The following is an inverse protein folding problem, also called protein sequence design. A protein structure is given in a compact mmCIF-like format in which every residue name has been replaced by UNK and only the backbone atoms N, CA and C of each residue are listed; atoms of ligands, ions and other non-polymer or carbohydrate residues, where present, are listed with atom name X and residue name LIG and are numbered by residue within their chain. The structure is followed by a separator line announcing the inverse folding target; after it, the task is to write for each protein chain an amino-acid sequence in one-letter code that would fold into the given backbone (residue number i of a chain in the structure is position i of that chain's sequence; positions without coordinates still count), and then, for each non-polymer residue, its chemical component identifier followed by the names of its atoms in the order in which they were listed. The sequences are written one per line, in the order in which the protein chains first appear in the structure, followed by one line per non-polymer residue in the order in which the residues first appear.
data_IF_879587474524
#
_entry.id   IF_879587474524
#
_cell.length_a   1.000
_cell.length_b   1.000
_cell.length_c   1.000
_cell.angle_alpha   90.00
_cell.angle_beta   90.00
_cell.angle_gamma   90.00
#
_symmetry.space_group_name_H-M   'P 1'
#
loop_
_entity.id
_entity.type
_entity.pdbx_description
1 polymer ?
#
# COMPACT_ATOMS: atom_id res chain seq x y z
N UNK A 1 6.06 2.70 2.42
CA UNK A 1 5.85 3.40 1.31
C UNK A 1 4.31 3.20 1.21
N UNK A 2 3.84 4.55 0.30
CA UNK A 2 2.01 4.21 0.09
C UNK A 2 2.17 3.86 -1.71
N UNK A 3 0.80 2.72 -2.09
CA UNK A 3 0.60 2.41 -3.23
C UNK A 3 -0.57 3.09 -3.77
N UNK A 4 -1.06 4.32 -4.64
CA UNK A 4 -2.05 4.40 -5.32
C UNK A 4 -2.03 4.22 -6.44
N UNK A 5 -3.27 4.10 -6.68
CA UNK A 5 -4.36 3.39 -7.82
C UNK A 5 -5.58 4.22 -8.61
N UNK A 6 -6.49 4.09 -9.78
CA UNK A 6 -7.16 4.80 -10.03
C UNK A 6 -8.71 4.09 -9.76
N UNK A 7 -8.09 2.78 -9.75
CA UNK A 7 -9.88 1.81 -9.51
C UNK A 7 -9.30 0.88 -8.38
N UNK A 8 -10.01 0.27 -7.76
CA UNK A 8 -10.17 -0.92 -7.07
C UNK A 8 -9.65 -2.14 -7.58
N UNK A 9 -9.48 -2.63 -8.69
CA UNK A 9 -9.34 -3.92 -9.16
C UNK A 9 -7.60 -3.34 -9.88
N UNK A 10 -7.68 -2.38 -9.87
CA UNK A 10 -5.71 -1.94 -10.15
C UNK A 10 -5.01 -1.63 -8.81
N UNK A 11 -5.84 -1.20 -7.51
CA UNK A 11 -5.18 -1.12 -6.56
C UNK A 11 -4.67 -2.42 -5.86
N UNK A 12 -5.76 -3.35 -5.92
CA UNK A 12 -5.65 -5.27 -5.92
C UNK A 12 -4.32 -5.82 -6.31
N UNK A 13 -4.16 -5.49 -7.72
CA UNK A 13 -2.95 -5.47 -8.53
C UNK A 13 -2.09 -5.35 -8.20
N UNK A 14 -1.75 -3.84 -8.03
CA UNK A 14 -0.57 -3.26 -7.42
C UNK A 14 0.32 -3.83 -6.10
N UNK A 15 -0.99 -3.60 -5.26
CA UNK A 15 -0.67 -4.34 -3.29
C UNK A 15 0.53 -5.85 -3.92
N UNK A 16 -0.70 -6.62 -4.54
CA UNK A 16 -0.19 -7.72 -4.62
C UNK A 16 1.38 -7.80 -5.23
N UNK A 17 1.66 -7.22 -6.26
CA UNK A 17 3.00 -7.55 -6.69
C UNK A 17 4.11 -6.23 -6.00
N UNK A 18 3.49 -5.53 -5.07
CA UNK A 18 4.74 -4.63 -4.11
C UNK A 18 5.16 -5.91 -3.26
N UNK A 19 3.98 -6.04 -2.79
CA UNK A 19 3.76 -7.01 -1.63
C UNK A 19 4.75 -8.31 -1.69
N UNK A 20 4.95 -8.87 -3.00
CA UNK A 20 5.46 -9.92 -3.43
C UNK A 20 7.23 -9.67 -3.88
N UNK A 21 7.08 -8.38 -4.51
CA UNK A 21 8.64 -8.00 -4.49
C UNK A 21 9.16 -7.44 -3.23
N UNK A 22 8.22 -7.11 -2.01
CA UNK A 22 9.27 -7.31 -1.03
C UNK A 22 9.31 -8.61 -0.17
N UNK A 23 8.76 -9.38 -0.29
CA UNK A 23 9.15 -10.90 0.00
C UNK A 23 9.96 -11.34 -0.75
N UNK A 24 10.66 -11.08 -1.79
CA UNK A 24 11.07 -11.81 -2.61
C UNK A 24 12.98 -11.41 -2.50
N UNK A 25 12.35 -9.97 -1.87
CA UNK A 25 13.79 -9.49 -1.22
C UNK A 25 13.61 -9.35 0.04
N UNK A 26 13.05 -10.68 0.63
CA UNK A 26 13.06 -10.54 2.23
C UNK A 26 13.01 -9.45 3.23
N UNK A 27 12.33 -8.39 2.78
CA UNK A 27 11.70 -7.49 3.57
C UNK A 27 10.03 -7.69 3.90
N UNK A 28 9.43 -7.49 5.07
CA UNK A 28 8.46 -7.74 5.73
C UNK A 28 7.35 -6.23 5.92
N UNK A 29 6.03 -6.34 5.76
CA UNK A 29 5.59 -5.08 6.13
C UNK A 29 4.71 -5.43 7.59
N UNK A 30 4.76 -4.64 8.46
CA UNK A 30 4.21 -5.09 9.87
C UNK A 30 2.78 -4.96 9.83
N UNK A 31 2.06 -6.08 9.72
CA UNK A 31 0.56 -5.88 9.79
C UNK A 31 0.07 -5.10 11.09
N UNK A 32 -0.01 -5.14 11.95
CA UNK A 32 0.21 -3.68 13.24
C UNK A 32 -0.10 -2.36 12.66
N UNK A 33 1.30 -2.20 11.38
CA UNK A 33 1.49 -0.78 10.97
C UNK A 33 1.02 -0.70 9.13
N UNK A 34 0.35 -1.83 8.80
CA UNK A 34 0.12 -1.47 7.63
C UNK A 34 -1.39 -1.31 7.27
N UNK A 35 -1.67 -0.16 6.44
CA UNK A 35 -2.90 0.00 6.19
C UNK A 35 -3.60 -0.59 4.70
N UNK A 36 -4.20 -0.74 4.43
CA UNK A 36 -4.53 -1.40 3.03
C UNK A 36 -5.96 -0.79 2.27
N UNK A 37 -6.19 -0.81 1.40
CA UNK A 37 -7.55 -0.50 0.84
C UNK A 37 -8.37 0.95 1.81
N UNK A 38 -7.64 1.71 1.98
CA UNK A 38 -8.05 3.30 2.49
C UNK A 38 -8.86 4.23 1.48
N UNK A 39 -9.69 4.75 1.33
CA UNK A 39 -9.67 6.00 0.59
C UNK A 39 -9.13 7.70 1.14
N UNK A 40 -8.50 7.71 2.06
CA UNK A 40 -7.88 8.39 2.64
C UNK A 40 -6.39 8.04 3.35
N UNK A 41 -4.91 8.69 3.80
CA UNK A 41 -4.09 7.87 4.83
C UNK A 41 -3.29 9.09 5.25
N UNK A 42 -2.54 9.25 6.01
CA UNK A 42 -1.71 10.22 6.50
C UNK A 42 -0.06 9.62 6.27
N UNK A 43 0.33 10.45 5.36
CA UNK A 43 1.81 10.01 4.80
C UNK A 43 2.64 10.92 5.10
N UNK A 44 3.94 10.84 5.96
CA UNK A 44 4.84 11.69 5.57
C UNK A 44 4.32 13.05 5.97
N UNK A 45 3.57 13.10 7.10
CA UNK A 45 3.51 14.55 7.73
C UNK A 45 1.81 14.99 7.25
N UNK A 46 1.52 14.53 5.85
CA UNK A 46 0.28 14.81 4.99
C UNK A 46 -0.39 13.50 5.22
N UNK A 47 -2.09 14.67 5.28
CA UNK A 47 -3.34 14.21 4.85
C UNK A 47 -3.57 13.98 3.46
N UNK A 48 -3.47 12.62 3.01
CA UNK A 48 -3.73 12.39 1.71
C UNK A 48 -5.45 11.85 1.31
N UNK A 49 -6.39 12.36 0.80
CA UNK A 49 -7.77 11.81 0.04
C UNK A 49 -7.75 11.72 -1.04
N UNK A 50 -8.30 10.98 -1.77
CA UNK A 50 -9.00 10.89 -2.85
C UNK A 50 -9.77 11.83 -3.57
#
# INVERSE_FOLDING_TARGET
IIIWSQSIEEHRHNVQLVLQALHDAHLYCSDKKTQLFLLEVDFLGHHISA
#
